data_IF_101799253588
#
_entry.id   IF_101799253588
#
_cell.length_a   1.000
_cell.length_b   1.000
_cell.length_c   1.000
_cell.angle_alpha   90.00
_cell.angle_beta   90.00
_cell.angle_gamma   90.00
#
_symmetry.space_group_name_H-M   'P 1'
#
loop_
_entity.id
_entity.type
_entity.pdbx_description
1 polymer ?
#
# COMPACT_ATOMS: atom_id res chain seq x y z
N UNK A 1 1.15 5.04 -15.06
CA UNK A 1 2.65 5.43 -14.36
C UNK A 1 3.27 4.26 -14.64
N UNK A 2 4.71 4.29 -14.38
CA UNK A 2 5.70 2.97 -13.77
C UNK A 2 5.61 2.08 -12.79
N UNK A 3 5.37 1.25 -12.70
CA UNK A 3 4.93 0.09 -11.72
C UNK A 3 6.23 -1.00 -11.77
N UNK A 4 6.01 -2.12 -10.56
CA UNK A 4 5.94 -3.20 -10.65
C UNK A 4 5.80 -3.98 -10.48
N UNK A 5 4.74 -5.00 -11.69
CA UNK A 5 3.57 -5.47 -11.57
C UNK A 5 3.86 -7.67 -10.81
N UNK A 6 3.44 -7.72 -10.18
CA UNK A 6 3.24 -9.00 -10.17
C UNK A 6 1.90 -9.53 -10.74
N UNK A 7 2.44 -10.88 -11.50
CA UNK A 7 0.72 -10.97 -12.50
C UNK A 7 0.78 -12.79 -11.86
N UNK A 8 1.55 -13.40 -11.05
CA UNK A 8 0.87 -14.45 -9.82
C UNK A 8 2.25 -15.06 -8.70
N UNK A 9 1.71 -15.48 -8.28
CA UNK A 9 2.60 -16.59 -7.11
C UNK A 9 4.19 -16.20 -7.42
N UNK A 10 4.06 -17.64 -8.61
CA UNK A 10 5.56 -18.30 -9.63
C UNK A 10 5.81 -17.30 -10.41
N UNK A 11 5.29 -16.30 -11.23
CA UNK A 11 5.68 -15.71 -12.49
C UNK A 11 6.70 -14.68 -11.66
N UNK A 12 7.39 -14.79 -12.99
CA UNK A 12 8.66 -13.17 -12.85
C UNK A 12 7.85 -11.91 -12.08
N UNK A 13 7.79 -11.21 -12.10
CA UNK A 13 7.67 -9.90 -11.65
C UNK A 13 7.94 -8.90 -12.67
N UNK A 14 7.33 -7.98 -13.29
CA UNK A 14 6.92 -7.70 -14.64
C UNK A 14 7.56 -5.87 -14.26
N UNK A 15 7.86 -5.25 -15.15
CA UNK A 15 8.14 -3.60 -15.28
C UNK A 15 7.34 -3.04 -16.46
N UNK A 16 6.23 -2.35 -16.22
CA UNK A 16 5.56 -1.61 -16.70
C UNK A 16 5.27 -0.24 -16.69
N UNK A 17 5.44 0.36 -17.99
CA UNK A 17 5.15 2.05 -17.40
C UNK A 17 3.86 2.74 -18.23
N UNK A 18 2.76 1.69 -17.59
CA UNK A 18 1.65 2.30 -18.55
C UNK A 18 0.58 1.57 -17.45
N UNK A 19 1.09 1.45 -16.39
CA UNK A 19 0.34 1.28 -15.28
C UNK A 19 -1.04 2.46 -15.09
N UNK A 20 -2.02 2.19 -14.82
CA UNK A 20 -3.23 2.96 -14.55
C UNK A 20 -2.59 3.93 -13.02
N UNK A 21 -2.85 5.57 -13.28
CA UNK A 21 -2.96 6.09 -11.72
C UNK A 21 -4.23 5.84 -10.75
N UNK A 22 -3.75 5.30 -9.94
CA UNK A 22 -5.02 5.01 -8.76
C UNK A 22 -6.10 6.49 -8.45
N UNK A 23 -7.09 6.22 -8.38
CA UNK A 23 -8.15 7.10 -8.23
C UNK A 23 -8.43 7.08 -7.02
N UNK A 24 -8.26 8.64 -6.00
CA UNK A 24 -8.27 8.72 -4.92
C UNK A 24 -10.35 8.98 -4.44
N UNK A 25 -10.30 8.46 -3.15
CA UNK A 25 -11.65 9.23 -2.53
C UNK A 25 -11.36 10.43 -2.03
N UNK A 26 -12.57 11.13 -0.89
CA UNK A 26 -12.51 12.30 -0.74
C UNK A 26 -11.96 12.14 0.72
N UNK A 27 -12.02 11.35 1.36
CA UNK A 27 -10.70 10.67 2.43
C UNK A 27 -9.19 10.78 1.75
N UNK A 28 -8.98 10.32 1.23
CA UNK A 28 -7.52 9.51 0.48
C UNK A 28 -6.67 10.77 0.02
N UNK A 29 -5.24 10.11 -0.06
CA UNK A 29 -4.55 11.70 -0.66
C UNK A 29 -3.52 10.56 -1.76
N UNK A 30 -3.40 11.01 -2.68
CA UNK A 30 -2.47 10.58 -3.73
C UNK A 30 -0.92 11.51 -3.73
N UNK A 31 -0.12 9.92 -3.58
CA UNK A 31 1.25 10.27 -3.39
C UNK A 31 2.15 9.83 -4.24
N UNK A 32 2.66 11.17 -5.15
CA UNK A 32 3.95 10.44 -6.15
C UNK A 32 4.51 10.15 -5.47
N UNK A 33 5.40 8.60 -5.46
CA UNK A 33 6.41 7.86 -4.92
C UNK A 33 7.68 8.27 -5.80
N UNK A 34 8.40 8.17 -4.46
CA UNK A 34 9.87 8.93 -5.25
C UNK A 34 11.10 7.91 -4.53
N UNK A 35 10.93 7.11 -3.77
CA UNK A 35 11.89 6.08 -3.71
C UNK A 35 10.75 5.24 -2.73
N UNK A 36 10.92 3.56 -3.20
CA UNK A 36 10.68 2.77 -1.92
C UNK A 36 11.47 1.72 -1.59
N UNK A 37 11.32 1.39 -0.32
CA UNK A 37 12.08 -0.25 0.02
C UNK A 37 11.97 -0.80 -0.13
N UNK A 38 12.98 -2.16 -0.59
CA UNK A 38 13.24 -3.96 -0.75
C UNK A 38 13.00 -4.37 0.92
N UNK A 39 11.53 -4.37 1.01
CA UNK A 39 11.33 -5.43 2.68
C UNK A 39 11.67 -6.65 2.09
N UNK A 40 11.87 -7.64 3.44
CA UNK A 40 12.33 -9.38 3.52
C UNK A 40 11.15 -9.57 3.26
N UNK A 41 9.90 -8.74 3.23
CA UNK A 41 8.33 -9.47 2.66
C UNK A 41 8.24 -9.48 0.95
N UNK A 42 8.50 -8.72 0.77
CA UNK A 42 8.78 -8.68 -0.93
C UNK A 42 9.55 -9.97 -1.68
N UNK A 43 10.95 -9.64 -0.75
CA UNK A 43 11.79 -10.69 -1.26
C UNK A 43 10.97 -12.42 -1.34
N UNK A 44 10.79 -12.64 -0.29
CA UNK A 44 9.66 -13.49 0.01
C UNK A 44 8.80 -13.59 -0.95
N UNK A 45 7.92 -13.20 -1.11
CA UNK A 45 6.51 -12.86 -1.95
C UNK A 45 7.11 -13.28 -3.42
N UNK A 46 8.37 -12.10 -3.69
CA UNK A 46 9.11 -12.70 -4.83
C UNK A 46 9.54 -13.80 -5.14
N UNK A 47 9.94 -14.65 -4.15
CA UNK A 47 10.27 -16.27 -4.11
C UNK A 47 9.01 -16.96 -4.43
N UNK A 48 8.05 -16.29 -4.19
CA UNK A 48 6.76 -17.59 -4.21
C UNK A 48 7.12 -17.94 -2.80
N UNK A 49 7.02 -17.68 -1.78
CA UNK A 49 6.89 -18.30 -0.56
C UNK A 49 5.16 -18.66 0.22
N UNK A 50 4.56 -19.66 -0.17
CA UNK A 50 3.14 -20.22 -0.28
C UNK A 50 2.39 -19.76 1.09
N UNK A 51 3.58 -19.27 2.25
CA UNK A 51 2.92 -19.09 3.47
C UNK A 51 2.27 -17.63 3.66
N UNK A 52 3.42 -16.58 2.81
CA UNK A 52 3.08 -15.51 2.82
C UNK A 52 2.21 -15.17 1.98
N UNK A 53 1.77 -15.83 0.54
CA UNK A 53 1.02 -15.59 -0.04
C UNK A 53 -0.50 -15.67 0.65
N UNK A 54 0.11 -16.54 1.47
CA UNK A 54 -1.69 -17.03 2.18
C UNK A 54 -2.27 -15.92 3.15
N UNK A 55 -1.18 -15.39 3.62
CA UNK A 55 -0.99 -14.33 4.65
C UNK A 55 -2.08 -12.87 4.62
N UNK A 56 -2.01 -12.89 3.05
CA UNK A 56 -2.41 -11.38 2.66
C UNK A 56 -3.56 -11.73 1.84
N UNK A 57 -4.53 -11.25 0.99
CA UNK A 57 -5.75 -11.06 0.31
C UNK A 57 -5.07 -10.27 -0.62
N UNK A 58 -4.17 -10.87 -1.41
CA UNK A 58 -3.60 -10.44 -2.71
C UNK A 58 -4.68 -10.64 -3.88
N UNK A 59 -5.14 -9.55 -4.69
CA UNK A 59 -5.31 -9.84 -5.99
C UNK A 59 -4.68 -9.26 -7.27
N UNK A 60 -4.28 -10.32 -8.30
CA UNK A 60 -3.58 -10.02 -9.37
C UNK A 60 -3.90 -9.09 -10.63
N UNK A 61 -3.19 -8.44 -11.43
CA UNK A 61 -2.21 -8.31 -10.97
C UNK A 61 -2.06 -7.43 -9.95
N UNK A 62 -0.62 -7.35 -9.03
CA UNK A 62 -0.28 -6.57 -7.70
C UNK A 62 0.73 -5.69 -7.39
N UNK A 63 0.43 -4.53 -7.32
CA UNK A 63 2.08 -4.04 -7.06
C UNK A 63 2.29 -3.94 -5.54
N UNK A 64 3.69 -4.62 -5.29
CA UNK A 64 3.70 -4.73 -3.87
C UNK A 64 4.87 -3.32 -3.89
N UNK A 65 5.34 -3.25 -2.43
CA UNK A 65 6.27 -1.90 -1.68
C UNK A 65 5.21 -1.52 -0.82
N UNK A 66 5.75 -1.03 0.31
CA UNK A 66 4.88 -0.30 1.85
C UNK A 66 6.08 0.13 2.67
N UNK A 67 7.71 0.43 1.62
CA UNK A 67 8.52 1.09 2.60
C UNK A 67 8.78 2.58 1.72
N UNK A 68 7.81 2.79 1.58
CA UNK A 68 7.79 4.04 0.46
C UNK A 68 8.21 5.94 1.06
N UNK A 69 8.58 6.34 0.31
CA UNK A 69 8.34 7.90 0.55
C UNK A 69 8.07 8.75 -1.25
N UNK A 70 7.19 9.97 -0.37
CA UNK A 70 7.12 10.22 -1.92
C UNK A 70 6.24 12.02 -1.50
N UNK A 71 5.98 12.36 -2.60
CA UNK A 71 5.06 13.83 -2.58
C UNK A 71 3.72 13.43 -2.51
N UNK A 72 2.88 14.36 -2.31
CA UNK A 72 1.67 14.75 -2.12
C UNK A 72 1.31 15.26 -3.48
N UNK A 73 0.66 14.15 -4.62
CA UNK A 73 0.48 14.97 -5.73
C UNK A 73 -1.03 15.83 -5.60
N UNK A 74 -1.93 14.92 -4.96
CA UNK A 74 -3.92 15.20 -4.97
C UNK A 74 -3.92 14.57 -3.32
N UNK A 75 -5.09 15.38 -3.53
CA UNK A 75 -5.81 15.36 -1.97
C UNK A 75 -7.72 15.59 -1.80
N UNK A 76 -7.91 14.61 -1.56
CA UNK A 76 -9.73 14.15 -1.67
C UNK A 76 -10.10 15.28 -0.68
N UNK A 77 -11.14 15.88 -1.42
CA UNK A 77 -11.99 16.66 -0.51
C UNK A 77 -12.51 16.76 0.81
N UNK A 78 -12.34 15.84 1.45
CA UNK A 78 -12.11 15.13 3.09
C UNK A 78 -11.02 14.90 3.72
N UNK A 79 -9.31 15.30 2.83
CA UNK A 79 -8.06 14.98 3.14
C UNK A 79 -7.98 15.65 4.88
N UNK A 80 -6.72 15.27 5.53
CA UNK A 80 -6.78 16.04 6.59
C UNK A 80 -5.89 17.47 6.14
N UNK A 81 -6.88 18.21 6.86
CA UNK A 81 -6.20 19.69 7.12
C UNK A 81 -5.35 20.14 6.91
N UNK A 82 -4.08 19.04 7.72
CA UNK A 82 -2.85 19.88 8.10
C UNK A 82 -2.09 19.24 6.60
N UNK A 83 -2.40 18.67 5.70
CA UNK A 83 -2.04 18.14 4.81
C UNK A 83 -2.16 18.78 3.69
N UNK A 84 -0.96 19.67 2.56
CA UNK A 84 -0.96 20.05 1.78
C UNK A 84 -0.23 19.31 0.32
N UNK A 85 -0.88 19.85 -0.50
CA UNK A 85 0.22 19.23 -2.58
C UNK A 85 1.30 19.92 -1.95
N UNK A 86 2.25 18.54 -2.52
CA UNK A 86 3.80 19.23 -2.23
C UNK A 86 4.71 19.06 -1.65
N UNK A 87 3.96 18.14 -0.29
CA UNK A 87 4.58 18.14 1.21
C UNK A 87 5.51 16.70 0.88
N UNK A 88 6.55 16.49 1.96
CA UNK A 88 7.11 15.00 1.22
C UNK A 88 6.97 14.07 2.32
N UNK A 89 6.24 12.89 2.35
CA UNK A 89 5.62 12.23 2.88
C UNK A 89 5.80 10.70 2.65
N UNK A 90 6.20 9.97 4.15
CA UNK A 90 5.67 8.08 4.05
C UNK A 90 4.74 8.15 4.97
N UNK A 91 3.91 6.98 4.88
CA UNK A 91 2.73 6.59 5.55
C UNK A 91 3.19 4.97 6.52
N UNK A 92 1.86 5.05 7.30
CA UNK A 92 1.93 3.47 8.11
C UNK A 92 1.40 2.81 6.99
N UNK A 93 2.19 1.44 6.60
CA UNK A 93 1.29 0.96 5.67
C UNK A 93 -0.07 0.15 6.28
N UNK A 94 0.14 -0.04 7.19
CA UNK A 94 -1.27 -0.67 8.42
C UNK A 94 -1.82 0.07 8.56
N UNK A 95 -3.47 -0.18 7.77
CA UNK A 95 -4.28 -0.03 8.05
C UNK A 95 -5.32 -0.03 9.02
N UNK A 96 -6.50 0.25 9.72
CA UNK A 96 -7.05 -0.23 10.64
C UNK A 96 -8.66 0.36 10.57
N UNK A 97 -9.47 -0.13 10.86
CA UNK A 97 -11.33 0.03 10.32
C UNK A 97 -11.57 0.76 11.57
N UNK A 98 -11.21 1.03 12.72
CA UNK A 98 -11.69 1.70 13.89
C UNK A 98 -13.18 1.25 14.42
N UNK A 99 -13.45 -0.08 14.40
CA UNK A 99 -14.72 -0.96 14.70
C UNK A 99 -14.57 -1.80 15.79
N UNK A 100 -13.52 -2.71 15.73
CA UNK A 100 -13.06 -3.76 16.70
C UNK A 100 -12.66 -3.25 17.85
N UNK A 101 -12.91 -4.16 19.14
CA UNK A 101 -12.47 -3.92 20.48
C UNK A 101 -10.50 -3.48 20.80
N UNK A 102 -10.27 -3.71 20.12
CA UNK A 102 -9.00 -3.01 20.16
C UNK A 102 -8.76 -1.68 19.84
N UNK A 103 -9.23 -1.33 18.85
CA UNK A 103 -9.41 0.16 17.93
C UNK A 103 -9.92 0.94 19.05
N UNK A 104 -10.87 0.20 19.72
CA UNK A 104 -11.50 1.45 20.79
C UNK A 104 -10.39 1.17 22.36
N UNK A 105 -9.69 0.27 22.33
CA UNK A 105 -8.69 0.76 23.17
C UNK A 105 -7.02 1.71 22.73
N UNK A 106 -7.56 2.21 21.44
CA UNK A 106 -6.49 2.74 21.11
C UNK A 106 -5.22 1.70 20.08
N UNK A 107 -5.94 0.67 20.25
CA UNK A 107 -4.63 -0.36 20.14
C UNK A 107 -4.64 -0.96 18.38
N UNK A 108 -4.36 -0.04 17.84
CA UNK A 108 -4.67 -0.09 16.53
C UNK A 108 -3.77 -1.10 15.61
N UNK A 109 -2.57 -1.42 16.05
CA UNK A 109 -1.55 -2.17 15.39
C UNK A 109 -1.81 -3.30 15.51
N UNK A 110 -3.06 -3.79 16.27
CA UNK A 110 -3.52 -5.04 16.37
C UNK A 110 -4.96 -5.01 15.89
N UNK A 111 -5.70 -4.03 15.15
CA UNK A 111 -7.10 -4.49 14.59
C UNK A 111 -7.31 -5.76 13.78
N UNK A 112 -8.61 -5.94 14.45
CA UNK A 112 -8.68 -7.87 13.50
C UNK A 112 -8.70 -7.34 11.97
N UNK A 113 -9.10 -6.04 11.83
CA UNK A 113 -9.30 -5.76 9.91
C UNK A 113 -8.28 -5.02 9.68
N UNK A 114 -7.11 -5.48 9.37
CA UNK A 114 -6.20 -4.77 9.10
C UNK A 114 -5.65 -4.79 7.45
N UNK A 115 -6.17 -4.30 6.54
CA UNK A 115 -5.57 -4.23 5.49
C UNK A 115 -4.11 -3.31 4.88
N UNK A 116 -3.52 -4.04 4.31
CA UNK A 116 -1.69 -3.14 4.41
C UNK A 116 -1.62 -2.82 2.57
N UNK A 117 -1.35 -1.80 2.74
CA UNK A 117 -0.42 -1.11 1.95
C UNK A 117 0.69 -2.83 0.98
N UNK A 118 0.43 -2.17 -0.50
CA UNK A 118 1.50 -2.94 -0.96
C UNK A 118 1.54 -4.68 -0.77
N UNK A 119 0.71 -5.02 -0.72
CA UNK A 119 -0.07 -6.50 -0.54
C UNK A 119 -1.42 -6.74 -0.16
N UNK A 120 -2.55 -6.23 0.57
CA UNK A 120 -3.96 -6.22 0.68
C UNK A 120 -4.40 -5.36 -0.42
N UNK A 121 -3.96 -4.11 -0.94
CA UNK A 121 -4.00 -3.03 -1.18
C UNK A 121 -2.53 -2.72 -2.02
N UNK A 122 -2.98 -2.54 -3.45
CA UNK A 122 -1.80 -1.48 -4.01
C UNK A 122 -0.85 -0.85 -3.27
N UNK A 123 0.74 -1.14 -3.74
CA UNK A 123 1.28 -0.11 -2.80
C UNK A 123 2.03 0.93 -3.56
#
# INVERSE_FOLDING_TARGET
MNAIHCVGRTEPWQYVEDAPIPQIKDDEVLIEIKACGICGTDHSLHRGQEALFNSYDITFPAIFGHEFSGVIAELGANAPKNLEVGMRVTANPVLFDNTCPYCDKGMVNICDNRPFYGTDLPG
#
